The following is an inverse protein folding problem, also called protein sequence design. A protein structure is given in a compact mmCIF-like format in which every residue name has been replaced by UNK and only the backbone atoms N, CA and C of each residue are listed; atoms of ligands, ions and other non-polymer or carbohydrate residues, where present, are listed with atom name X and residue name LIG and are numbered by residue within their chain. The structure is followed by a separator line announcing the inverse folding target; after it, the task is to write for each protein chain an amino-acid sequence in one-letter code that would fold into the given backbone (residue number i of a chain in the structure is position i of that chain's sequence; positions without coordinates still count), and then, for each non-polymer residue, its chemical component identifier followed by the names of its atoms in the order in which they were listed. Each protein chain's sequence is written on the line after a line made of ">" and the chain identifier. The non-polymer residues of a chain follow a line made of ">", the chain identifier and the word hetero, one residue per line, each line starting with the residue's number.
data_IF_783780450310
#
_entry.id   IF_783780450310
#
_cell.length_a   1.000
_cell.length_b   1.000
_cell.length_c   1.000
_cell.angle_alpha   90.00
_cell.angle_beta   90.00
_cell.angle_gamma   90.00
#
_symmetry.space_group_name_H-M   'P 1'
#
loop_
_entity.id
_entity.type
_entity.pdbx_description
1 polymer ?
#
# COMPACT_ATOMS: atom_id res chain seq x y z
N UNK A 1 12.94 9.38 -22.11
CA UNK A 1 12.93 9.66 -20.45
C UNK A 1 11.94 10.53 -20.86
N UNK A 2 10.94 10.67 -19.83
CA UNK A 2 10.01 11.36 -19.35
C UNK A 2 10.85 12.77 -18.86
N UNK A 3 10.10 14.25 -19.17
CA UNK A 3 10.81 15.52 -18.29
C UNK A 3 9.30 15.30 -17.67
N UNK A 4 9.59 16.07 -16.45
CA UNK A 4 8.66 17.28 -16.12
C UNK A 4 8.11 18.44 -16.74
N UNK A 5 6.70 18.48 -16.43
CA UNK A 5 5.63 19.63 -17.55
C UNK A 5 5.48 18.68 -19.01
N UNK A 6 6.03 17.50 -18.69
CA UNK A 6 5.48 16.34 -20.47
C UNK A 6 4.19 15.88 -20.37
N UNK A 7 3.43 16.49 -21.34
CA UNK A 7 2.08 16.13 -21.27
C UNK A 7 2.01 14.24 -21.66
N UNK A 8 1.33 13.80 -20.54
CA UNK A 8 0.90 12.12 -20.79
C UNK A 8 -0.94 11.94 -20.82
N UNK A 9 -0.77 11.18 -22.29
CA UNK A 9 -2.68 10.33 -22.07
C UNK A 9 -3.12 9.53 -21.70
N UNK A 10 -3.88 9.75 -20.46
CA UNK A 10 -4.33 8.87 -19.17
C UNK A 10 -5.52 8.58 -19.53
N UNK A 11 -5.85 6.81 -19.49
CA UNK A 11 -7.19 6.81 -19.05
C UNK A 11 -7.86 7.07 -17.80
N UNK A 12 -9.35 7.05 -17.71
CA UNK A 12 -10.29 7.11 -16.05
C UNK A 12 -9.35 5.40 -15.55
N UNK A 13 -9.63 5.40 -14.44
CA UNK A 13 -9.37 4.58 -13.45
C UNK A 13 -10.07 3.03 -13.46
N UNK A 14 -9.93 2.26 -13.89
CA UNK A 14 -10.31 1.17 -14.15
C UNK A 14 -10.50 -0.03 -12.63
N UNK A 15 -10.29 0.68 -11.77
CA UNK A 15 -10.14 -0.06 -10.27
C UNK A 15 -10.89 -0.87 -10.02
N UNK A 16 -10.51 -2.42 -10.03
CA UNK A 16 -11.39 -3.03 -9.50
C UNK A 16 -11.11 -3.72 -8.12
N UNK A 17 -10.14 -3.45 -7.47
CA UNK A 17 -9.17 -3.97 -6.84
C UNK A 17 -9.76 -2.97 -5.24
N UNK A 18 -10.28 -3.86 -4.43
CA UNK A 18 -11.17 -2.75 -3.40
C UNK A 18 -11.08 -3.65 -2.22
N UNK A 19 -11.48 -2.24 -1.22
CA UNK A 19 -11.20 -2.76 -0.15
C UNK A 19 -12.69 -3.87 0.62
N UNK A 20 -12.76 -5.06 1.00
CA UNK A 20 -13.98 -5.34 2.40
C UNK A 20 -14.19 -4.62 3.28
N UNK A 21 -15.25 -3.53 3.36
CA UNK A 21 -15.37 -2.96 4.51
C UNK A 21 -15.58 -3.45 5.67
N UNK A 22 -16.23 -4.75 5.88
CA UNK A 22 -16.61 -5.27 7.09
C UNK A 22 -15.35 -6.43 7.06
N UNK A 23 -14.93 -6.82 6.66
CA UNK A 23 -13.52 -8.04 7.17
C UNK A 23 -13.26 -7.21 8.51
N UNK A 24 -12.94 -8.32 9.11
CA UNK A 24 -12.67 -8.57 10.63
C UNK A 24 -11.03 -8.16 10.82
N UNK A 25 -10.37 -9.09 10.10
CA UNK A 25 -9.09 -8.37 9.56
C UNK A 25 -8.72 -8.87 8.53
N UNK A 26 -7.54 -8.09 7.97
CA UNK A 26 -7.40 -7.95 6.51
C UNK A 26 -5.46 -8.45 6.33
N UNK A 27 -5.46 -9.52 5.93
CA UNK A 27 -4.05 -10.11 5.20
C UNK A 27 -3.51 -9.62 4.06
N UNK A 28 -2.22 -8.74 4.01
CA UNK A 28 -1.98 -7.68 2.76
C UNK A 28 -0.20 -8.29 2.43
N UNK A 29 -0.34 -9.07 1.71
CA UNK A 29 1.24 -9.42 1.25
C UNK A 29 1.28 -8.40 -0.55
N UNK A 30 2.34 -7.96 -0.55
CA UNK A 30 3.04 -7.39 -1.08
C UNK A 30 4.62 -7.93 -1.76
N UNK A 31 4.63 -8.12 -2.96
CA UNK A 31 6.14 -8.06 -3.49
C UNK A 31 6.42 -6.86 -4.18
N UNK A 32 7.84 -6.28 -4.12
CA UNK A 32 8.07 -5.15 -4.69
C UNK A 32 7.06 -4.03 -5.42
N UNK A 33 6.98 -3.98 -6.40
CA UNK A 33 6.05 -2.91 -6.85
C UNK A 33 4.77 -3.23 -6.69
N UNK A 34 3.87 -4.21 -6.36
CA UNK A 34 2.97 -4.39 -5.97
C UNK A 34 2.08 -4.20 -4.44
N UNK A 35 2.81 -3.07 -3.77
CA UNK A 35 3.13 -2.34 -2.37
C UNK A 35 2.12 -1.47 -2.96
N UNK A 36 2.12 -0.94 -4.49
CA UNK A 36 1.88 0.48 -4.97
C UNK A 36 0.43 0.35 -4.83
N UNK A 37 -0.63 -0.45 -4.99
CA UNK A 37 -2.14 -0.25 -4.58
C UNK A 37 -2.35 -0.92 -3.37
N UNK A 38 -1.97 -1.39 -2.20
CA UNK A 38 -1.93 -1.78 -1.38
C UNK A 38 -1.29 -0.83 -0.50
N UNK A 39 -0.80 0.37 -0.60
CA UNK A 39 -0.28 1.26 0.35
C UNK A 39 -1.39 2.36 0.02
N UNK A 40 -2.18 2.63 -1.12
CA UNK A 40 -3.40 3.40 -1.03
C UNK A 40 -4.68 2.96 -0.15
N UNK A 41 -4.85 1.77 -0.17
CA UNK A 41 -5.70 1.13 0.45
C UNK A 41 -5.30 1.08 2.14
N UNK A 42 -4.14 0.90 2.49
CA UNK A 42 -3.90 0.77 3.81
C UNK A 42 -3.79 2.37 4.20
N UNK A 43 -3.91 3.18 3.50
CA UNK A 43 -4.06 4.59 3.68
C UNK A 43 -5.14 5.49 4.13
N UNK A 44 -6.23 4.42 3.10
CA UNK A 44 -7.77 4.81 3.04
C UNK A 44 -8.24 4.11 4.45
N UNK A 45 -7.37 2.93 5.12
CA UNK A 45 -8.09 2.35 6.28
C UNK A 45 -7.47 3.02 7.53
N UNK A 46 -6.30 3.63 7.49
CA UNK A 46 -5.29 4.59 7.75
C UNK A 46 -5.99 5.56 8.77
N UNK A 47 -6.72 6.58 7.35
CA UNK A 47 -8.06 7.63 7.28
C UNK A 47 -9.04 7.09 8.22
N UNK A 48 -9.76 6.09 8.13
CA UNK A 48 -10.76 6.26 8.32
C UNK A 48 -10.51 5.38 10.33
N UNK A 49 -9.35 5.51 10.43
CA UNK A 49 -8.62 4.46 11.95
C UNK A 49 -8.97 3.26 12.17
N UNK A 50 -9.55 2.34 10.98
CA UNK A 50 -9.36 1.01 11.40
C UNK A 50 -8.00 0.04 10.62
N UNK A 51 -6.71 0.43 11.10
CA UNK A 51 -5.34 0.00 10.11
C UNK A 51 -5.17 -0.66 11.02
N UNK A 52 -5.58 -1.10 12.11
CA UNK A 52 -5.31 -1.93 13.37
C UNK A 52 -6.04 -3.27 13.03
N UNK A 53 -6.68 -3.57 11.68
CA UNK A 53 -7.76 -4.75 11.43
C UNK A 53 -6.74 -5.11 10.13
N UNK A 54 -5.63 -4.64 10.38
CA UNK A 54 -5.21 -5.00 8.83
C UNK A 54 -3.22 -5.66 9.55
N UNK A 55 -2.74 -6.36 8.91
CA UNK A 55 -1.06 -6.86 8.51
C UNK A 55 -0.71 -6.72 7.25
N UNK A 56 0.26 -6.11 7.27
CA UNK A 56 1.29 -5.93 6.15
C UNK A 56 2.63 -6.82 5.89
N UNK A 57 2.39 -7.48 5.21
CA UNK A 57 4.24 -8.21 5.03
C UNK A 57 4.41 -7.79 3.08
N UNK A 58 5.96 -7.46 3.22
CA UNK A 58 6.08 -5.91 2.20
C UNK A 58 7.54 -6.90 1.60
N UNK A 59 7.13 -8.00 0.44
CA UNK A 59 8.61 -8.79 0.65
C UNK A 59 9.47 -8.12 -0.71
N UNK A 60 10.64 -7.42 0.01
CA UNK A 60 11.60 -7.17 -0.80
C UNK A 60 13.13 -7.61 -0.77
N UNK A 61 13.90 -7.71 -1.51
CA UNK A 61 15.37 -8.26 -1.38
C UNK A 61 16.10 -7.69 -0.18
N UNK A 62 15.86 -6.07 -0.13
CA UNK A 62 16.09 -5.24 0.96
C UNK A 62 15.26 -4.41 1.43
N UNK A 63 15.56 -3.84 2.59
CA UNK A 63 14.63 -2.27 2.56
C UNK A 63 14.43 -1.49 1.81
N UNK A 64 15.60 -1.29 0.69
CA UNK A 64 15.88 -0.13 0.32
C UNK A 64 15.59 0.03 -1.54
N UNK A 65 14.48 -1.40 -1.48
CA UNK A 65 13.78 -1.53 -2.69
C UNK A 65 12.38 -1.88 -2.16
N UNK A 66 12.04 -1.66 -0.64
CA UNK A 66 10.72 -1.44 -0.26
C UNK A 66 9.70 -0.29 -0.23
N UNK A 67 9.31 -0.04 -1.46
CA UNK A 67 9.12 1.06 -1.75
C UNK A 67 8.05 1.71 -0.71
N UNK A 68 7.63 2.87 -0.20
CA UNK A 68 6.71 3.06 0.84
C UNK A 68 7.05 2.71 2.31
N UNK A 69 8.36 1.82 2.64
CA UNK A 69 8.39 1.31 3.42
C UNK A 69 8.58 2.41 4.82
N UNK A 70 9.02 3.54 4.96
CA UNK A 70 8.81 4.67 5.84
C UNK A 70 7.01 4.77 6.17
N UNK A 71 6.35 5.10 5.08
CA UNK A 71 5.43 5.39 5.71
C UNK A 71 4.53 4.44 6.22
N UNK A 72 4.48 2.98 6.02
CA UNK A 72 4.10 2.06 6.25
C UNK A 72 4.36 1.73 7.76
N UNK A 73 5.83 1.54 7.79
CA UNK A 73 6.14 2.00 9.15
C UNK A 73 5.03 3.04 10.33
N UNK A 74 4.76 4.29 9.78
CA UNK A 74 3.81 5.40 10.35
C UNK A 74 3.15 4.64 11.15
N UNK A 75 1.90 3.75 9.64
CA UNK A 75 0.54 3.67 9.98
C UNK A 75 0.60 2.37 10.67
N UNK A 76 1.38 1.35 10.41
CA UNK A 76 1.42 0.13 11.19
C UNK A 76 2.30 0.13 12.52
N UNK A 77 1.76 -0.64 13.63
CA UNK A 77 2.40 -0.98 14.96
C UNK A 77 3.72 -2.02 14.60
N UNK A 78 4.71 -1.83 15.07
CA UNK A 78 5.87 -2.86 14.65
C UNK A 78 5.25 -4.29 14.76
N UNK A 79 4.39 -4.86 15.02
CA UNK A 79 4.08 -6.22 14.91
C UNK A 79 2.78 -6.50 13.68
N UNK A 80 2.54 -5.79 13.25
CA UNK A 80 1.44 -5.64 12.44
C UNK A 80 2.59 -5.50 10.69
N UNK A 81 3.44 -4.75 10.48
CA UNK A 81 4.52 -4.40 9.33
C UNK A 81 5.83 -4.94 9.65
N UNK A 82 6.39 -5.95 8.71
CA UNK A 82 7.29 -6.54 7.96
C UNK A 82 7.80 -6.37 6.98
N UNK A 83 9.26 -6.40 5.88
CA UNK A 83 9.54 -6.61 4.99
C UNK A 83 10.35 -7.83 4.63
#
# INVERSE_FOLDING_TARGET
>A
MYKEDDTALVSLLASTFTLIEDAKHRLCIAGRIGITVLSLLIQKLHQQGKSYSATLIHCAPTEGYAAFAKQMRIIFSKKKYCI
#
